data_IF_834595854848
#
_entry.id   IF_834595854848
#
_cell.length_a   1.000
_cell.length_b   1.000
_cell.length_c   1.000
_cell.angle_alpha   90.00
_cell.angle_beta   90.00
_cell.angle_gamma   90.00
#
_symmetry.space_group_name_H-M   'P 1'
#
loop_
_entity.id
_entity.type
_entity.pdbx_description
1 polymer ?
#
# COMPACT_ATOMS: atom_id res chain seq x y z
N UNK A 1 11.79 1.45 5.38
CA UNK A 1 11.85 1.37 3.97
C UNK A 1 10.21 1.39 3.58
N UNK A 2 9.35 1.45 4.52
CA UNK A 2 7.71 1.27 3.18
C UNK A 2 7.46 2.74 3.78
N UNK A 3 7.50 3.60 4.79
CA UNK A 3 7.14 5.33 4.78
C UNK A 3 7.94 5.92 4.25
N UNK A 4 8.86 5.28 3.45
CA UNK A 4 9.69 5.66 2.44
C UNK A 4 9.28 6.07 0.82
N UNK A 5 8.95 5.17 0.87
CA UNK A 5 8.15 5.45 -0.46
C UNK A 5 6.72 6.35 -0.81
N UNK A 6 6.01 6.32 -0.02
CA UNK A 6 4.94 7.13 0.23
C UNK A 6 5.53 8.42 0.46
N UNK A 7 6.21 8.89 1.25
CA UNK A 7 6.63 10.98 1.66
C UNK A 7 7.12 10.98 0.34
N UNK A 8 6.85 10.19 -0.46
CA UNK A 8 7.51 10.60 -2.08
C UNK A 8 6.49 11.51 -3.06
N UNK A 9 4.73 11.15 -1.94
CA UNK A 9 3.60 11.72 -2.65
C UNK A 9 3.01 12.63 -1.94
N UNK A 10 3.58 12.84 -1.04
CA UNK A 10 2.75 14.08 0.33
C UNK A 10 3.58 14.62 0.46
N UNK A 11 3.51 16.53 0.42
CA UNK A 11 4.06 17.10 0.89
C UNK A 11 4.48 17.09 2.72
N UNK A 12 5.34 16.74 2.98
CA UNK A 12 6.04 16.90 4.29
C UNK A 12 6.16 18.05 4.96
N UNK A 13 5.54 19.16 5.88
CA UNK A 13 5.87 20.56 6.12
C UNK A 13 5.89 20.27 7.73
N UNK A 14 7.54 19.64 7.31
CA UNK A 14 8.65 19.87 8.82
C UNK A 14 9.47 19.78 8.48
N UNK A 15 10.16 20.93 9.60
CA UNK A 15 11.29 21.80 9.45
C UNK A 15 12.53 20.51 9.49
N UNK A 16 13.68 21.20 8.84
CA UNK A 16 14.60 20.24 8.06
C UNK A 16 15.40 19.73 9.20
N UNK A 17 15.82 18.36 9.76
CA UNK A 17 15.74 17.05 10.36
C UNK A 17 17.11 16.47 9.42
N UNK A 18 17.90 16.07 10.49
CA UNK A 18 19.07 15.30 9.91
C UNK A 18 18.44 13.78 9.33
N UNK A 19 17.39 13.39 9.62
CA UNK A 19 16.55 12.08 8.63
C UNK A 19 16.46 12.91 7.52
N UNK A 20 16.33 14.33 7.40
CA UNK A 20 15.50 14.62 6.07
C UNK A 20 16.93 14.81 4.81
N UNK A 21 18.00 15.02 4.82
CA UNK A 21 19.17 15.17 4.72
C UNK A 21 19.57 13.16 4.29
N UNK A 22 19.46 12.42 4.88
CA UNK A 22 19.72 11.00 4.66
C UNK A 22 18.87 10.85 3.63
N UNK A 23 17.46 10.92 3.58
CA UNK A 23 16.15 10.54 3.02
C UNK A 23 16.60 11.01 1.57
N UNK A 24 17.24 12.29 1.34
CA UNK A 24 17.76 13.42 0.32
C UNK A 24 18.67 12.17 -1.00
N UNK A 25 19.68 12.15 0.06
CA UNK A 25 21.00 11.21 -0.59
C UNK A 25 20.71 9.63 -1.10
N UNK A 26 19.44 9.16 -0.09
CA UNK A 26 18.71 7.26 -0.16
C UNK A 26 18.08 7.64 -1.64
N UNK A 27 17.19 8.89 -1.56
CA UNK A 27 16.72 9.05 -3.28
C UNK A 27 17.72 8.94 -4.21
N UNK A 28 18.33 10.08 -3.88
CA UNK A 28 19.27 10.65 -5.19
C UNK A 28 20.70 8.72 -5.74
N UNK A 29 20.62 8.09 -4.75
CA UNK A 29 21.35 6.81 -5.14
C UNK A 29 20.60 6.12 -5.98
N UNK A 30 19.22 6.19 -5.17
CA UNK A 30 18.46 5.35 -5.94
C UNK A 30 17.93 5.66 -7.36
N UNK A 31 17.55 6.83 -7.48
CA UNK A 31 17.52 7.63 -8.96
C UNK A 31 19.06 7.14 -9.92
N UNK A 32 20.03 7.58 -9.25
CA UNK A 32 21.20 6.96 -10.03
C UNK A 32 21.13 5.67 -10.78
N UNK A 33 20.97 4.48 -9.53
CA UNK A 33 20.82 3.29 -10.01
C UNK A 33 19.81 2.72 -10.79
N UNK A 34 18.48 3.34 -10.49
CA UNK A 34 17.31 3.07 -11.76
C UNK A 34 17.84 3.71 -13.29
N UNK A 35 18.69 4.61 -13.27
CA UNK A 35 19.18 5.44 -14.72
C UNK A 35 20.16 4.21 -15.04
N UNK A 36 20.62 3.85 -14.09
CA UNK A 36 21.62 3.25 -14.42
C UNK A 36 21.39 1.46 -14.94
N UNK A 37 20.54 0.79 -14.31
CA UNK A 37 20.18 -0.41 -14.41
C UNK A 37 19.61 -0.52 -15.77
N UNK A 38 18.64 0.81 -15.85
CA UNK A 38 17.97 0.71 -17.32
C UNK A 38 18.82 0.92 -18.74
N UNK A 39 19.67 1.79 -18.39
CA UNK A 39 21.01 1.97 -19.62
C UNK A 39 21.62 1.19 -19.75
N UNK A 40 21.72 -0.36 -18.76
CA UNK A 40 22.97 -1.18 -18.97
C UNK A 40 22.15 -2.41 -19.28
N UNK A 41 20.81 -2.84 -18.90
CA UNK A 41 20.43 -4.47 -19.01
C UNK A 41 18.56 -4.01 -19.46
N UNK A 42 18.32 -2.70 -19.78
CA UNK A 42 16.76 -2.29 -20.25
C UNK A 42 15.61 -1.64 -19.60
N UNK A 43 15.86 -2.69 -17.97
CA UNK A 43 14.77 -2.08 -16.77
C UNK A 43 15.41 -2.12 -15.62
N UNK A 44 15.52 -2.01 -14.63
CA UNK A 44 15.24 -1.88 -13.32
C UNK A 44 14.05 -2.58 -12.47
N UNK A 45 14.96 -3.09 -11.65
CA UNK A 45 13.44 -4.36 -10.56
C UNK A 45 13.32 -3.41 -9.05
N UNK A 46 12.46 -2.60 -9.04
CA UNK A 46 11.59 -2.00 -7.84
C UNK A 46 11.55 -3.15 -6.83
N UNK A 47 11.64 -2.77 -5.45
CA UNK A 47 11.30 -4.04 -4.47
C UNK A 47 11.14 -3.82 -3.21
N UNK A 48 10.12 -3.82 -2.45
CA UNK A 48 9.61 -3.32 -1.86
C UNK A 48 8.98 -4.34 -0.72
N UNK A 49 9.49 -4.71 0.66
CA UNK A 49 8.90 -5.72 1.33
C UNK A 49 8.15 -5.59 2.26
N UNK A 50 7.77 -6.55 2.49
CA UNK A 50 6.37 -6.49 3.88
C UNK A 50 6.75 -5.74 4.99
N UNK A 51 5.94 -5.26 5.12
CA UNK A 51 5.56 -4.26 6.28
C UNK A 51 4.88 -5.43 7.67
N UNK A 52 4.73 -6.27 7.75
CA UNK A 52 3.43 -6.76 8.51
C UNK A 52 2.14 -6.63 8.54
N UNK A 53 1.44 -5.98 7.99
CA UNK A 53 0.46 -5.43 7.49
C UNK A 53 0.05 -5.37 5.83
N UNK A 54 0.74 -4.45 4.88
CA UNK A 54 0.55 -4.36 3.59
C UNK A 54 1.62 -5.32 2.51
N UNK A 55 1.05 -6.39 1.60
CA UNK A 55 2.04 -7.26 1.20
C UNK A 55 3.06 -6.70 0.39
N UNK A 56 4.53 -7.49 0.58
CA UNK A 56 5.23 -6.96 -0.29
C UNK A 56 5.36 -6.78 -1.52
N UNK A 57 5.78 -6.29 -2.38
CA UNK A 57 5.58 -6.61 -4.02
C UNK A 57 7.17 -6.21 -4.86
N UNK A 58 7.32 -6.75 -6.23
CA UNK A 58 8.10 -6.25 -7.02
C UNK A 58 8.00 -5.53 -7.87
N UNK A 59 8.64 -4.36 -8.51
CA UNK A 59 7.86 -4.28 -10.01
C UNK A 59 9.15 -3.58 -11.05
N UNK A 60 8.64 -3.42 -12.21
CA UNK A 60 9.82 -3.23 -13.39
C UNK A 60 9.54 -1.49 -13.41
N UNK A 61 10.70 -0.86 -14.21
CA UNK A 61 10.93 0.43 -14.30
C UNK A 61 11.77 0.76 -15.90
N UNK A 62 11.70 0.81 -16.70
CA UNK A 62 12.12 0.99 -17.98
C UNK A 62 12.10 -0.01 -19.54
N UNK A 63 10.93 -1.25 -19.19
CA UNK A 63 10.50 -2.15 -19.97
C UNK A 63 9.98 -1.33 -20.91
N UNK A 64 8.95 -0.06 -20.46
CA UNK A 64 8.50 0.48 -21.53
C UNK A 64 9.41 1.47 -22.51
N UNK A 65 10.12 1.68 -21.95
CA UNK A 65 11.07 2.74 -22.80
C UNK A 65 11.97 1.79 -23.54
N UNK A 66 12.29 0.91 -23.51
CA UNK A 66 13.79 0.07 -23.82
C UNK A 66 12.89 -0.88 -25.09
N UNK A 67 12.09 -1.61 -24.41
CA UNK A 67 11.18 -2.77 -25.37
C UNK A 67 9.60 -2.49 -26.06
N UNK A 68 8.87 -1.56 -25.36
CA UNK A 68 7.81 -0.82 -25.68
C UNK A 68 7.18 -2.01 -24.77
N UNK A 69 7.34 -2.44 -24.01
CA UNK A 69 6.62 -3.44 -23.04
C UNK A 69 5.85 -2.66 -21.79
N UNK A 70 4.60 -3.43 -21.50
CA UNK A 70 3.91 -2.60 -20.27
C UNK A 70 4.94 -2.71 -19.19
N UNK A 71 4.90 -2.14 -18.10
CA UNK A 71 5.50 -2.09 -16.68
C UNK A 71 5.35 -3.12 -16.08
N UNK A 72 5.90 -4.54 -15.10
CA UNK A 72 5.24 -5.29 -14.46
C UNK A 72 5.74 -5.35 -12.90
N UNK A 73 4.42 -5.52 -12.36
CA UNK A 73 4.12 -5.92 -11.12
C UNK A 73 3.72 -6.91 -10.48
N UNK A 74 4.56 -7.39 -9.46
CA UNK A 74 3.76 -9.19 -8.60
C UNK A 74 4.05 -8.54 -7.50
N UNK A 75 2.62 -9.30 -6.71
CA UNK A 75 2.67 -8.87 -5.64
C UNK A 75 2.26 -10.30 -4.06
N UNK A 76 2.32 -9.90 -3.12
CA UNK A 76 2.01 -11.09 -2.20
C UNK A 76 3.16 -12.46 -2.06
N UNK A 77 3.76 -12.57 -3.16
CA UNK A 77 4.81 -13.85 -3.18
C UNK A 77 5.94 -13.45 -1.82
N UNK A 78 6.85 -14.64 -1.82
CA UNK A 78 7.98 -14.18 -1.27
C UNK A 78 9.16 -13.26 -2.15
N UNK A 79 9.96 -12.66 -1.68
CA UNK A 79 10.36 -11.82 -2.19
C UNK A 79 11.48 -12.74 -3.51
N UNK A 80 11.95 -13.39 -2.63
CA UNK A 80 12.99 -14.51 -3.64
C UNK A 80 12.43 -14.89 -4.96
N UNK A 81 11.17 -15.39 -4.77
CA UNK A 81 10.10 -15.36 -5.95
C UNK A 81 9.91 -14.89 -6.79
N UNK A 82 9.71 -13.48 -6.55
CA UNK A 82 9.59 -12.63 -7.19
C UNK A 82 10.32 -11.84 -8.01
N UNK A 83 11.72 -11.46 -7.68
CA UNK A 83 12.91 -11.47 -7.46
C UNK A 83 13.15 -12.53 -9.06
N UNK A 84 13.41 -13.60 -8.85
CA UNK A 84 13.32 -14.67 -9.76
C UNK A 84 12.74 -14.46 -11.26
N UNK A 85 11.38 -14.74 -10.77
CA UNK A 85 10.10 -14.28 -11.74
C UNK A 85 10.04 -13.18 -12.58
N UNK A 86 10.43 -12.30 -11.98
CA UNK A 86 11.30 -10.76 -12.68
C UNK A 86 12.51 -11.17 -13.74
N UNK A 87 12.97 -11.34 -13.03
CA UNK A 87 14.47 -12.03 -13.85
C UNK A 87 14.17 -12.27 -14.87
N UNK A 88 13.74 -13.66 -14.78
CA UNK A 88 13.09 -14.19 -16.13
C UNK A 88 12.65 -13.89 -17.27
N UNK A 89 11.39 -12.73 -17.07
CA UNK A 89 10.75 -12.04 -17.42
C UNK A 89 11.18 -11.02 -18.20
N UNK A 90 12.29 -10.48 -17.34
CA UNK A 90 12.78 -9.67 -17.97
C UNK A 90 13.79 -10.11 -19.61
N UNK A 91 14.48 -10.96 -19.27
CA UNK A 91 15.28 -11.93 -20.06
C UNK A 91 14.04 -12.26 -21.72
N UNK A 92 13.07 -12.95 -20.89
CA UNK A 92 12.30 -13.33 -22.14
C UNK A 92 12.01 -12.05 -22.92
N UNK A 93 11.27 -10.79 -22.38
CA UNK A 93 10.98 -9.47 -23.06
C UNK A 93 11.75 -8.97 -23.31
N UNK A 94 13.39 -9.22 -23.06
CA UNK A 94 14.38 -8.66 -23.73
C UNK A 94 14.65 -9.57 -25.13
N UNK A 95 14.12 -11.03 -25.67
CA UNK A 95 13.66 -11.83 -26.23
C UNK A 95 12.59 -11.11 -27.65
N UNK A 96 12.05 -10.12 -27.14
CA UNK A 96 10.85 -10.22 -27.37
C UNK A 96 9.10 -10.43 -27.18
N UNK A 97 9.35 -11.49 -26.27
CA UNK A 97 7.95 -11.58 -25.08
C UNK A 97 7.38 -11.15 -24.91
N UNK A 98 6.18 -10.83 -25.16
CA UNK A 98 5.25 -10.01 -24.41
C UNK A 98 4.19 -10.48 -23.16
N UNK A 99 4.23 -9.66 -22.52
CA UNK A 99 3.30 -9.85 -21.13
C UNK A 99 1.89 -8.85 -21.09
N UNK A 100 0.53 -9.79 -22.01
CA UNK A 100 -0.31 -8.34 -22.02
C UNK A 100 -1.48 -8.37 -20.70
N UNK A 101 -2.64 -7.62 -20.40
CA UNK A 101 -3.35 -7.49 -19.59
C UNK A 101 -4.85 -8.78 -20.42
N UNK A 102 -5.24 -9.76 -19.54
CA UNK A 102 -5.88 -10.37 -19.79
C UNK A 102 -5.56 -11.88 -20.38
N UNK A 103 -4.26 -12.10 -20.51
CA UNK A 103 -4.01 -13.51 -21.25
C UNK A 103 -3.25 -14.45 -19.75
N UNK A 104 -3.12 -15.47 -20.23
CA UNK A 104 -2.90 -16.26 -19.28
C UNK A 104 -1.29 -17.19 -19.61
N UNK A 105 -0.13 -17.18 -19.07
CA UNK A 105 1.18 -17.60 -19.00
C UNK A 105 1.73 -19.15 -18.10
N UNK A 106 1.64 -20.08 -19.14
CA UNK A 106 2.56 -21.43 -18.56
C UNK A 106 4.10 -20.81 -18.16
N UNK A 107 4.41 -21.66 -16.91
CA UNK A 107 5.93 -21.95 -17.17
C UNK A 107 6.80 -20.69 -16.08
N UNK A 108 5.99 -19.71 -15.40
CA UNK A 108 6.60 -18.48 -15.23
C UNK A 108 6.71 -18.31 -13.69
N UNK A 109 5.58 -19.78 -12.85
CA UNK A 109 5.83 -20.36 -11.53
C UNK A 109 5.87 -21.84 -11.95
N UNK A 110 6.73 -22.71 -11.64
CA UNK A 110 6.73 -24.12 -11.42
C UNK A 110 4.73 -24.78 -10.99
N UNK A 111 4.46 -25.19 -11.75
CA UNK A 111 3.07 -26.12 -11.72
C UNK A 111 1.70 -25.65 -12.06
N UNK A 112 2.15 -23.80 -12.24
CA UNK A 112 0.75 -23.08 -11.92
C UNK A 112 1.13 -22.14 -13.16
N UNK A 113 -0.05 -21.79 -13.64
CA UNK A 113 -0.12 -20.95 -14.83
C UNK A 113 -0.11 -19.60 -13.95
N UNK A 114 0.05 -18.48 -14.25
CA UNK A 114 -0.12 -17.10 -13.90
C UNK A 114 -1.32 -16.26 -15.29
N UNK A 115 -1.82 -15.60 -14.78
CA UNK A 115 -2.53 -14.32 -15.40
C UNK A 115 -2.18 -13.11 -15.48
N UNK A 116 -2.88 -12.24 -16.09
CA UNK A 116 -2.79 -10.78 -16.05
C UNK A 116 -3.32 -9.76 -15.83
N UNK A 117 -3.66 -8.51 -15.34
CA UNK A 117 -4.55 -8.08 -15.09
C UNK A 117 -3.97 -6.40 -15.67
N UNK A 118 -4.64 -5.54 -16.34
CA UNK A 118 -3.93 -4.27 -16.15
C UNK A 118 -4.07 -3.47 -15.27
N UNK A 119 -2.86 -2.49 -14.68
CA UNK A 119 -3.09 -1.83 -13.72
C UNK A 119 -3.65 -0.71 -13.94
N UNK A 120 -4.62 0.17 -12.71
CA UNK A 120 -5.35 1.22 -13.11
C UNK A 120 -4.30 2.46 -12.59
N UNK A 121 -4.70 3.19 -13.78
CA UNK A 121 -3.00 4.66 -13.30
C UNK A 121 -3.32 4.95 -11.61
N UNK A 122 -4.55 4.92 -11.22
CA UNK A 122 -4.42 5.28 -10.03
C UNK A 122 -3.86 4.74 -8.43
N UNK A 123 -3.16 3.40 -9.11
CA UNK A 123 -2.51 2.43 -8.28
C UNK A 123 -1.31 3.38 -7.72
N UNK A 124 -0.61 4.03 -9.60
CA UNK A 124 0.68 4.06 -9.53
C UNK A 124 1.51 5.03 -8.47
N UNK A 125 0.93 6.07 -7.73
CA UNK A 125 1.20 6.80 -6.42
C UNK A 125 0.97 6.07 -5.15
N UNK A 126 0.54 4.63 -5.35
CA UNK A 126 0.84 3.96 -3.95
C UNK A 126 2.01 2.80 -4.21
N UNK A 127 1.97 2.47 -5.55
CA UNK A 127 2.75 1.17 -5.94
C UNK A 127 3.84 1.16 -6.88
N UNK A 128 3.80 2.62 -7.90
CA UNK A 128 4.93 2.31 -8.42
C UNK A 128 5.67 3.72 -8.56
N UNK A 129 5.85 4.78 -7.49
CA UNK A 129 6.50 5.82 -7.02
C UNK A 129 7.67 5.99 -7.75
N UNK A 130 8.62 5.43 -8.08
CA UNK A 130 9.97 5.23 -8.79
C UNK A 130 9.52 5.69 -10.40
N UNK A 131 8.76 4.46 -10.77
CA UNK A 131 8.25 4.38 -12.17
C UNK A 131 7.76 5.91 -12.51
N UNK A 132 6.88 6.25 -11.53
CA UNK A 132 6.53 7.67 -11.94
C UNK A 132 7.25 8.69 -12.15
N UNK A 133 8.56 8.85 -10.97
CA UNK A 133 9.22 9.88 -11.06
C UNK A 133 10.15 9.51 -12.33
N UNK A 134 10.46 8.41 -12.80
CA UNK A 134 11.42 7.88 -13.78
C UNK A 134 10.87 8.31 -15.53
N UNK A 135 9.21 8.22 -15.34
CA UNK A 135 8.82 8.53 -16.56
C UNK A 135 7.74 9.82 -16.25
N UNK A 136 7.95 10.45 -15.40
CA UNK A 136 7.55 11.90 -15.61
C UNK A 136 6.23 12.15 -15.07
N UNK A 137 5.52 11.27 -15.07
CA UNK A 137 4.16 11.37 -14.79
C UNK A 137 3.89 9.49 -14.65
N UNK A 138 2.28 9.32 -14.98
CA UNK A 138 1.70 7.85 -15.42
C UNK A 138 1.20 7.95 -16.46
N UNK A 139 1.87 8.21 -17.68
CA UNK A 139 1.97 7.89 -19.36
C UNK A 139 2.73 6.82 -19.73
N UNK A 140 2.62 5.64 -18.60
CA UNK A 140 3.22 4.61 -19.29
C UNK A 140 2.28 2.88 -18.98
N UNK A 141 1.84 2.14 -19.54
CA UNK A 141 1.02 0.82 -19.60
C UNK A 141 1.91 0.38 -18.30
N UNK A 142 0.69 -0.64 -17.35
CA UNK A 142 1.40 -1.83 -16.22
C UNK A 142 0.54 -2.77 -16.24
N UNK A 143 1.18 -3.83 -16.58
CA UNK A 143 0.50 -4.84 -16.10
C UNK A 143 0.77 -5.89 -14.59
N UNK A 144 -0.40 -5.78 -13.96
CA UNK A 144 0.09 -7.00 -12.56
C UNK A 144 -0.31 -8.87 -13.02
N UNK A 145 0.71 -8.93 -12.32
CA UNK A 145 0.65 -10.65 -12.40
C UNK A 145 0.20 -10.99 -11.27
N UNK A 146 -0.93 -12.44 -11.94
CA UNK A 146 -1.63 -12.50 -10.56
C UNK A 146 -1.43 -14.09 -10.67
N UNK A 147 -1.17 -14.52 -9.74
CA UNK A 147 -0.91 -16.11 -9.33
C UNK A 147 -2.60 -16.68 -8.51
N UNK A 148 -3.12 -17.94 -8.59
CA UNK A 148 -3.90 -18.60 -7.97
C UNK A 148 -3.16 -19.38 -7.06
N UNK A 149 -4.49 -19.71 -6.08
CA UNK A 149 -4.38 -20.39 -5.18
C UNK A 149 -3.38 -22.01 -5.17
N UNK A 150 -3.46 -22.99 -4.45
CA UNK A 150 -2.51 -23.99 -4.01
C UNK A 150 -3.78 -25.06 -5.13
N UNK A 151 -5.14 -24.69 -5.33
CA UNK A 151 -6.30 -25.45 -5.84
C UNK A 151 -5.72 -24.71 -7.37
N UNK A 152 -5.43 -23.93 -7.85
CA UNK A 152 -5.09 -23.03 -8.78
C UNK A 152 -6.77 -22.54 -9.30
N UNK A 153 -7.35 -22.03 -8.45
CA UNK A 153 -8.76 -20.86 -8.21
C UNK A 153 -7.80 -19.37 -8.63
N UNK A 154 -8.32 -18.63 -8.87
CA UNK A 154 -8.01 -16.85 -9.45
C UNK A 154 -8.63 -16.54 -7.89
N UNK A 155 -7.96 -14.86 -7.91
CA UNK A 155 -8.61 -14.08 -6.53
C UNK A 155 -9.48 -14.13 -6.67
N UNK A 156 -10.54 -13.86 -8.02
CA UNK A 156 -11.92 -13.61 -8.29
C UNK A 156 -12.76 -14.85 -8.31
N UNK A 157 -12.34 -15.62 -7.95
CA UNK A 157 -13.58 -16.81 -8.02
C UNK A 157 -13.58 -17.49 -6.62
N UNK A 158 -15.01 -17.99 -6.79
CA UNK A 158 -15.59 -17.97 -5.35
C UNK A 158 -14.98 -19.43 -4.56
N UNK A 159 -14.47 -20.01 -5.02
CA UNK A 159 -13.38 -21.39 -4.84
C UNK A 159 -12.33 -20.67 -4.14
N UNK A 160 -11.83 -19.77 -4.56
CA UNK A 160 -10.57 -19.43 -4.08
C UNK A 160 -9.89 -18.93 -2.32
N UNK A 161 -8.86 -20.04 -1.83
CA UNK A 161 -9.09 -19.45 -0.24
C UNK A 161 -8.59 -18.57 0.07
N UNK A 162 -9.68 -18.63 0.73
CA UNK A 162 -10.10 -17.10 1.64
C UNK A 162 -9.09 -16.48 3.11
N UNK A 163 -8.17 -17.62 3.01
CA UNK A 163 -7.09 -17.33 4.03
C UNK A 163 -6.09 -16.29 3.33
N UNK A 164 -6.21 -16.46 1.59
CA UNK A 164 -4.70 -15.92 1.31
C UNK A 164 -5.65 -14.84 0.48
N UNK A 165 -7.09 -14.54 0.74
CA UNK A 165 -7.61 -13.33 -0.35
C UNK A 165 -6.96 -11.88 -0.58
N UNK A 166 -6.68 -11.63 0.46
CA UNK A 166 -5.82 -10.07 0.58
C UNK A 166 -4.37 -10.30 0.65
N UNK A 167 -3.76 -11.56 -0.06
CA UNK A 167 -2.25 -11.44 -0.23
C UNK A 167 -1.97 -10.51 -1.50
N UNK A 168 -2.80 -10.37 -2.09
CA UNK A 168 -2.52 -9.63 -3.91
C UNK A 168 -3.27 -8.79 -3.86
N UNK A 169 -3.99 -7.32 -3.46
CA UNK A 169 -4.67 -6.68 -4.26
C UNK A 169 -4.61 -6.44 -5.32
N UNK A 170 -5.80 -6.52 -6.27
CA UNK A 170 -6.34 -6.64 -7.69
C UNK A 170 -6.40 -5.52 -7.84
N UNK A 171 -5.07 -4.78 -8.90
CA UNK A 171 -5.02 -3.52 -9.40
C UNK A 171 -6.10 -2.67 -9.97
N UNK A 172 -6.56 -3.29 -10.83
CA UNK A 172 -7.46 -2.98 -12.22
C UNK A 172 -8.97 -2.61 -11.62
N UNK A 173 -8.78 -3.12 -10.46
CA UNK A 173 -10.67 -2.90 -9.97
C UNK A 173 -10.42 -2.52 -8.40
N UNK A 174 -11.92 -2.74 -7.63
CA UNK A 174 -11.87 -2.04 -6.19
C UNK A 174 -11.31 -1.09 -5.58
N UNK A 175 -11.31 0.25 -6.66
CA UNK A 175 -10.83 1.66 -6.26
C UNK A 175 -11.90 2.69 -5.80
N UNK A 176 -12.63 1.85 -5.12
CA UNK A 176 -13.84 2.40 -4.72
C UNK A 176 -13.65 2.20 -2.90
N UNK A 177 -13.06 0.63 -2.93
CA UNK A 177 -12.46 0.14 -1.41
C UNK A 177 -11.13 -0.57 -2.05
N UNK A 178 -9.97 0.25 -1.09
CA UNK A 178 -8.68 -0.11 -1.07
C UNK A 178 -8.15 -1.13 0.12
N UNK A 179 -8.72 -1.56 0.90
CA UNK A 179 -8.44 -1.73 2.49
C UNK A 179 -8.46 -3.16 1.79
N UNK A 180 -7.13 -3.95 3.18
CA UNK A 180 -7.52 -5.24 2.74
C UNK A 180 -8.23 -6.20 3.86
N UNK A 181 -9.30 -5.50 4.22
CA UNK A 181 -10.47 -5.84 5.25
C UNK A 181 -11.58 -6.14 4.26
N UNK A 182 -12.11 -6.96 5.04
CA UNK A 182 -13.70 -7.25 4.53
C UNK A 182 -14.77 -5.92 4.53
N UNK A 183 -15.11 -5.35 3.61
CA UNK A 183 -15.98 -3.91 3.40
C UNK A 183 -17.00 -4.10 4.71
N UNK A 184 -17.20 -5.27 5.44
CA UNK A 184 -18.42 -5.30 6.52
C UNK A 184 -17.70 -5.33 7.69
N UNK A 185 -16.58 -5.31 7.83
CA UNK A 185 -15.52 -5.01 9.14
C UNK A 185 -15.93 -3.72 10.02
N UNK A 186 -16.88 -4.17 11.07
CA UNK A 186 -16.79 -3.40 11.82
C UNK A 186 -15.78 -2.39 12.19
N UNK A 187 -15.96 -0.75 12.40
CA UNK A 187 -14.80 0.18 12.87
C UNK A 187 -15.17 1.10 13.63
N UNK A 188 -14.84 2.02 14.54
CA UNK A 188 -15.22 3.12 15.27
C UNK A 188 -15.39 4.34 14.95
N UNK A 189 -16.38 4.56 15.29
CA UNK A 189 -15.87 6.32 14.39
C UNK A 189 -16.93 6.80 15.75
N UNK A 190 -17.72 8.34 15.64
CA UNK A 190 -18.01 9.10 16.32
C UNK A 190 -19.85 9.78 15.65
N UNK A 191 -20.55 9.90 16.46
CA UNK A 191 -21.97 9.85 16.04
C UNK A 191 -22.22 11.65 15.28
N UNK A 192 -21.11 12.21 15.64
CA UNK A 192 -20.48 13.37 15.10
C UNK A 192 -20.27 13.52 13.18
N UNK A 193 -19.31 11.97 13.18
CA UNK A 193 -19.40 11.79 11.92
C UNK A 193 -20.29 11.36 11.09
N UNK A 194 -20.93 10.56 11.92
CA UNK A 194 -22.58 10.30 10.81
C UNK A 194 -23.39 11.29 10.74
N UNK A 195 -23.04 12.22 11.84
CA UNK A 195 -24.49 14.15 11.62
C UNK A 195 -23.72 14.84 10.40
N UNK A 196 -22.32 14.75 9.74
CA UNK A 196 -21.82 14.98 8.60
C UNK A 196 -20.77 16.20 8.94
N UNK A 197 -19.93 16.16 10.40
CA UNK A 197 -18.75 16.37 10.38
C UNK A 197 -17.66 15.64 9.63
N UNK A 198 -16.33 15.99 9.21
CA UNK A 198 -15.31 15.75 8.00
C UNK A 198 -14.84 14.80 9.22
N UNK A 199 -13.96 13.56 8.42
CA UNK A 199 -13.10 12.78 9.17
C UNK A 199 -11.92 13.29 8.79
N UNK A 200 -11.16 13.39 9.69
CA UNK A 200 -10.14 14.68 9.98
C UNK A 200 -8.71 14.03 10.73
N UNK A 201 -9.02 12.68 11.85
CA UNK A 201 -8.21 12.02 12.60
C UNK A 201 -8.60 10.48 12.12
N UNK A 202 -7.75 9.78 11.71
CA UNK A 202 -7.91 8.12 11.30
C UNK A 202 -6.83 7.94 12.16
N UNK A 203 -6.72 6.00 13.37
CA UNK A 203 -6.44 5.75 13.79
C UNK A 203 -5.98 4.17 13.71
N UNK A 204 -5.17 3.29 13.16
CA UNK A 204 -4.90 1.84 12.83
C UNK A 204 -4.49 1.46 14.07
N UNK A 205 -4.85 0.81 14.95
CA UNK A 205 -4.15 0.70 16.31
C UNK A 205 -4.01 -0.65 16.79
N UNK A 206 -2.96 -1.18 17.17
CA UNK A 206 -1.97 -2.16 17.28
C UNK A 206 -2.42 -3.69 17.28
N UNK A 207 -4.42 -3.40 17.78
CA UNK A 207 -4.99 -4.79 17.24
C UNK A 207 -5.56 -4.87 15.92
N UNK A 208 -5.43 -3.75 15.13
CA UNK A 208 -6.13 -3.96 14.12
C UNK A 208 -7.35 -3.25 13.85
N UNK A 209 -7.81 -2.56 15.29
CA UNK A 209 -8.91 -1.57 15.28
C UNK A 209 -8.78 -0.45 14.39
N UNK A 210 -9.30 -0.28 13.41
CA UNK A 210 -9.74 1.08 12.81
C UNK A 210 -10.56 1.96 13.34
N UNK A 211 -10.51 3.20 13.37
CA UNK A 211 -10.98 4.49 14.15
C UNK A 211 -11.11 5.22 12.93
N UNK A 212 -12.35 6.47 12.63
CA UNK A 212 -12.03 7.46 12.51
C UNK A 212 -13.24 8.71 12.98
N UNK A 213 -12.24 9.68 13.17
CA UNK A 213 -13.03 10.91 13.78
C UNK A 213 -12.74 12.18 13.03
N UNK A 214 -13.70 13.05 13.52
CA UNK A 214 -13.57 14.74 13.51
C UNK A 214 -12.64 14.94 14.38
N UNK A 215 -12.33 14.31 15.39
CA UNK A 215 -11.60 14.82 16.32
C UNK A 215 -10.64 14.29 17.43
N UNK A 216 -9.43 14.83 17.63
CA UNK A 216 -8.20 14.21 17.53
C UNK A 216 -8.02 13.16 19.27
N UNK A 217 -9.33 13.89 20.07
CA UNK A 217 -9.45 13.17 21.49
C UNK A 217 -11.19 12.94 21.38
N UNK A 218 -12.00 11.67 20.78
CA UNK A 218 -13.12 11.43 20.63
C UNK A 218 -13.65 10.79 22.05
N UNK A 219 -14.94 11.24 22.56
CA UNK A 219 -15.69 10.87 23.61
C UNK A 219 -16.14 9.88 23.08
N UNK A 220 -15.55 8.50 24.83
CA UNK A 220 -16.27 7.22 24.26
C UNK A 220 -17.85 7.49 24.16
N UNK A 221 -18.99 8.43 24.91
CA UNK A 221 -19.80 8.22 24.87
C UNK A 221 -20.85 8.54 23.76
N UNK A 222 -20.22 9.14 22.80
CA UNK A 222 -20.27 9.16 21.41
C UNK A 222 -19.86 8.83 20.30
N UNK A 223 -19.12 7.26 20.82
CA UNK A 223 -18.56 6.23 20.18
C UNK A 223 -20.22 5.83 19.14
N UNK A 224 -19.39 5.16 18.02
CA UNK A 224 -20.37 4.33 17.01
C UNK A 224 -19.52 3.20 16.48
N UNK A 225 -19.96 2.14 16.07
CA UNK A 225 -19.85 1.04 15.20
C UNK A 225 -20.33 1.03 13.98
N UNK A 226 -19.44 1.11 13.05
CA UNK A 226 -20.18 1.03 11.50
C UNK A 226 -19.48 0.12 10.85
N UNK A 227 -19.86 -0.14 9.60
CA UNK A 227 -19.25 -0.96 8.87
C UNK A 227 -17.68 -0.05 7.96
N UNK A 228 -16.89 -0.57 7.68
CA UNK A 228 -15.81 0.18 6.85
C UNK A 228 -16.46 0.63 5.41
N UNK A 229 -16.71 0.01 5.17
CA UNK A 229 -17.50 0.84 3.21
C UNK A 229 -18.62 1.66 3.73
N UNK A 230 -19.26 1.58 5.05
CA UNK A 230 -20.05 3.07 5.41
C UNK A 230 -19.00 4.29 5.18
N UNK A 231 -18.08 4.16 5.95
CA UNK A 231 -17.33 5.23 6.49
C UNK A 231 -16.68 5.90 4.60
N UNK A 232 -16.07 5.19 3.96
CA UNK A 232 -15.39 5.17 2.61
C UNK A 232 -16.83 5.82 1.81
N UNK A 233 -17.67 5.61 1.94
CA UNK A 233 -19.26 6.18 1.53
C UNK A 233 -19.70 7.38 1.77
N UNK A 234 -19.09 7.62 3.00
CA UNK A 234 -19.19 8.78 3.44
C UNK A 234 -17.91 9.45 3.41
N UNK A 235 -16.93 9.41 2.68
CA UNK A 235 -15.48 9.87 2.65
C UNK A 235 -14.82 9.12 2.00
N UNK A 236 -14.55 8.76 0.48
CA UNK A 236 -14.24 8.30 -0.59
C UNK A 236 -12.29 8.49 -0.70
N UNK A 237 -12.15 9.71 0.34
CA UNK A 237 -10.97 9.92 0.12
C UNK A 237 -9.96 9.19 1.56
N UNK A 238 -10.63 8.45 2.02
CA UNK A 238 -10.06 7.63 3.12
C UNK A 238 -9.74 6.43 2.35
N UNK A 239 -9.55 5.98 1.12
CA UNK A 239 -9.13 5.46 -0.01
C UNK A 239 -7.39 5.34 0.40
N UNK A 240 -7.09 6.95 0.24
CA UNK A 240 -5.55 7.41 0.31
C UNK A 240 -4.74 7.12 1.63
N UNK A 241 -6.13 6.26 2.58
CA UNK A 241 -4.55 5.48 4.01
C UNK A 241 -4.83 4.13 4.24
N UNK A 242 -5.13 3.31 3.26
CA UNK A 242 -5.42 1.72 3.32
C UNK A 242 -4.77 1.60 3.66
N UNK A 243 -3.06 1.97 3.52
CA UNK A 243 -2.03 1.04 3.75
C UNK A 243 -1.01 1.26 5.26
N UNK A 244 -2.25 2.44 5.79
CA UNK A 244 -1.66 2.43 7.56
C UNK A 244 -1.55 1.35 8.31
N UNK A 245 0.03 1.30 8.69
CA UNK A 245 -0.25 -0.09 9.33
C UNK A 245 -0.36 -0.12 10.93
N UNK A 246 -0.55 -0.77 11.48
CA UNK A 246 -0.54 -1.14 12.80
C UNK A 246 0.00 -0.44 14.07
N UNK A 247 -0.74 0.67 14.32
CA UNK A 247 -0.34 1.26 15.33
C UNK A 247 0.17 2.57 14.96
N UNK A 248 -0.30 3.12 13.48
CA UNK A 248 -0.36 4.21 13.29
C UNK A 248 -0.99 5.22 13.25
N UNK A 249 -1.10 6.16 12.70
CA UNK A 249 -2.41 7.06 12.30
C UNK A 249 -2.14 8.02 11.67
N UNK A 250 -3.23 8.32 10.90
CA UNK A 250 -2.69 9.99 10.12
C UNK A 250 -4.17 10.84 10.31
N UNK A 251 -4.10 12.33 10.10
CA UNK A 251 -4.58 13.57 10.30
C UNK A 251 -4.66 14.37 9.24
N UNK A 252 -5.42 15.66 8.70
CA UNK A 252 -5.11 16.26 7.93
C UNK A 252 -6.56 17.55 8.17
N UNK A 253 -6.20 18.61 7.73
CA UNK A 253 -6.58 19.93 8.00
C UNK A 253 -8.12 19.77 7.67
N UNK A 254 -8.75 19.15 6.76
CA UNK A 254 -9.91 19.44 5.57
C UNK A 254 -9.83 18.29 4.85
N UNK A 255 -11.37 18.31 4.44
CA UNK A 255 -11.68 16.76 3.49
C UNK A 255 -10.79 17.22 2.15
N UNK A 256 -10.06 16.27 1.41
CA UNK A 256 -9.23 16.35 0.14
C UNK A 256 -8.35 16.87 0.33
N UNK A 257 -7.43 17.16 1.73
CA UNK A 257 -6.32 18.21 2.38
C UNK A 257 -5.43 16.82 2.18
N UNK A 258 -4.09 17.14 2.30
CA UNK A 258 -3.30 16.33 2.35
C UNK A 258 -3.04 15.18 3.65
N UNK A 259 -3.46 13.78 3.91
CA UNK A 259 -2.95 13.18 4.93
C UNK A 259 -1.42 13.57 5.28
N UNK A 260 -1.65 13.48 7.05
CA UNK A 260 0.02 13.58 7.93
C UNK A 260 -0.05 12.59 8.53
N UNK A 261 0.77 11.57 8.60
CA UNK A 261 1.01 10.36 8.79
C UNK A 261 2.21 10.47 10.28
N UNK A 262 1.47 9.87 11.23
CA UNK A 262 2.24 9.55 12.67
C UNK A 262 2.52 8.32 12.94
N UNK A 263 3.53 7.62 13.60
CA UNK A 263 4.14 6.95 13.92
C UNK A 263 4.15 6.12 15.17
N UNK A 264 3.76 5.10 15.47
CA UNK A 264 3.83 4.66 16.96
C UNK A 264 4.72 4.91 17.60
N UNK A 265 4.53 5.60 18.75
CA UNK A 265 5.85 6.03 19.80
C UNK A 265 6.90 5.03 20.04
N UNK A 266 8.09 4.67 19.74
CA UNK A 266 8.75 3.74 20.33
C UNK A 266 8.99 3.49 21.49
N UNK A 267 8.41 2.42 22.28
CA UNK A 267 8.37 1.62 23.27
C UNK A 267 9.86 2.43 23.97
N UNK A 268 9.15 3.35 25.18
CA UNK A 268 10.77 3.46 25.93
C UNK A 268 10.43 2.91 26.66
N UNK A 269 11.82 1.69 26.76
CA UNK A 269 12.02 0.96 27.90
C UNK A 269 12.17 1.53 28.94
N UNK A 270 11.28 1.39 30.13
CA UNK A 270 10.99 2.15 31.21
C UNK A 270 11.60 2.02 31.68
N UNK A 271 12.51 3.87 32.13
CA UNK A 271 13.12 4.61 32.53
C UNK A 271 11.81 4.47 33.72
N UNK A 272 12.56 4.10 35.43
CA UNK A 272 11.34 4.64 36.77
C UNK A 272 12.15 6.49 36.52
N UNK A 273 10.96 6.97 36.32
CA UNK A 273 11.11 8.50 36.74
C UNK A 273 10.81 9.41 36.45
N UNK A 274 10.01 9.67 34.74
CA UNK A 274 9.54 10.72 34.34
C UNK A 274 8.09 10.16 33.96
N UNK A 275 7.49 11.21 34.97
CA UNK A 275 5.79 11.22 34.90
C UNK A 275 5.45 12.15 33.14
N UNK A 276 5.25 10.56 32.87
CA UNK A 276 4.68 10.81 31.14
C UNK A 276 3.19 11.49 31.36
N UNK A 277 3.05 11.94 30.48
CA UNK A 277 1.69 12.36 30.13
C UNK A 277 0.81 11.93 28.38
N UNK A 278 0.71 10.30 29.41
CA UNK A 278 -0.02 9.47 28.47
C UNK A 278 -0.94 8.50 29.12
N UNK A 279 -1.91 9.07 29.01
CA UNK A 279 -2.66 7.78 30.09
C UNK A 279 -3.94 7.76 29.02
N UNK A 280 -4.40 7.44 28.08
CA UNK A 280 -5.31 7.14 26.99
C UNK A 280 -5.14 6.21 25.80
N UNK A 281 -4.33 5.18 26.12
CA UNK A 281 -4.75 4.06 24.68
C UNK A 281 -5.39 2.73 25.47
N UNK A 282 -6.33 2.88 26.50
CA UNK A 282 -6.47 1.33 26.95
C UNK A 282 -8.08 1.78 27.89
N UNK A 283 -8.75 2.38 27.35
CA UNK A 283 -10.37 2.45 28.22
C UNK A 283 -11.48 3.14 27.38
N UNK A 284 -11.67 2.53 26.32
CA UNK A 284 -12.35 3.28 25.43
C UNK A 284 -13.41 1.88 24.89
N UNK A 285 -12.46 0.24 25.12
CA UNK A 285 -13.78 -0.38 24.84
C UNK A 285 -13.17 -1.85 25.39
N UNK A 286 -13.78 -2.58 26.70
CA UNK A 286 -13.45 -3.88 27.13
C UNK A 286 -12.92 -4.63 26.14
N UNK A 287 -11.65 -5.58 25.87
CA UNK A 287 -11.49 -7.10 25.35
C UNK A 287 -13.60 -7.79 25.12
N UNK A 288 -13.11 -8.32 23.98
CA UNK A 288 -13.85 -9.51 23.63
C UNK A 288 -13.40 -10.66 24.91
N UNK A 289 -15.03 -11.13 25.30
CA UNK A 289 -14.49 -12.29 25.85
C UNK A 289 -14.68 -13.36 24.80
#
# INVERSE_FOLDING_TARGET
MQGFYLRMTLKTTATPSTMDDEHARHNRETEARIKQDVAEYGYHMGLIADDGYQPGFAYTIGLWETYQHPEVIIIGLRQEAMVGILTNLGQEISKGKRYEAGATYEGVIDRYEITSVSVNPDNYPYYMGYGMWYYKGRDYPAVQLVWPDLEAHWPWEEDFNPKTRFSQPLLDRNMDFKFKEERNLGVFTTHHVLDGKPVLHVFHNENGDWQFHSEDAPQSQDGRVVSLEQMLKLDPTLNEIFYLNYGYSASRDEVDGPWVLYEPEPELNNRPGRKTKSKWHNKLFPKRK
#
